data_IF_175194876212
#
_entry.id   IF_175194876212
#
_cell.length_a   1.000
_cell.length_b   1.000
_cell.length_c   1.000
_cell.angle_alpha   90.00
_cell.angle_beta   90.00
_cell.angle_gamma   90.00
#
_symmetry.space_group_name_H-M   'P 1'
#
loop_
_entity.id
_entity.type
_entity.pdbx_description
1 polymer ?
2 non-polymer ?
3 non-polymer ?
4 water ?
#
# COMPACT_ATOMS: atom_id res chain seq x y z
N UNK A 1 12.30 -9.43 -18.66
CA UNK A 1 10.96 -9.34 -18.00
C UNK A 1 11.11 -8.58 -16.68
N UNK A 2 10.04 -7.89 -16.29
CA UNK A 2 9.99 -7.25 -14.98
C UNK A 2 9.90 -8.31 -13.88
N UNK A 3 10.49 -8.01 -12.73
CA UNK A 3 10.44 -8.93 -11.60
C UNK A 3 9.09 -8.87 -10.91
N UNK A 4 8.50 -10.04 -10.67
CA UNK A 4 7.23 -10.12 -9.98
C UNK A 4 7.49 -10.31 -8.49
N UNK A 5 6.68 -9.67 -7.66
CA UNK A 5 6.84 -9.78 -6.21
C UNK A 5 5.63 -10.46 -5.61
N UNK A 6 5.80 -10.97 -4.39
CA UNK A 6 4.81 -11.82 -3.76
C UNK A 6 4.46 -11.26 -2.38
N UNK A 7 3.32 -10.56 -2.28
CA UNK A 7 2.89 -10.00 -0.99
C UNK A 7 2.67 -11.06 0.08
N UNK A 8 3.09 -10.75 1.31
CA UNK A 8 2.77 -11.57 2.47
C UNK A 8 1.29 -11.41 2.85
N UNK A 9 0.79 -12.26 3.76
CA UNK A 9 -0.67 -12.38 3.95
C UNK A 9 -1.47 -11.10 4.20
N UNK A 10 -1.00 -10.21 5.07
CA UNK A 10 -1.78 -9.01 5.37
C UNK A 10 -1.84 -8.09 4.15
N UNK A 11 -0.69 -7.80 3.55
CA UNK A 11 -0.70 -6.93 2.37
C UNK A 11 -1.54 -7.54 1.26
N UNK A 12 -1.42 -8.86 1.07
CA UNK A 12 -2.19 -9.54 0.03
C UNK A 12 -3.68 -9.33 0.27
N UNK A 13 -4.10 -9.44 1.52
CA UNK A 13 -5.52 -9.31 1.87
C UNK A 13 -6.01 -7.90 1.57
N UNK A 14 -5.17 -6.90 1.82
CA UNK A 14 -5.52 -5.52 1.50
C UNK A 14 -5.68 -5.34 0.00
N UNK A 15 -4.72 -5.84 -0.77
CA UNK A 15 -4.74 -5.66 -2.21
C UNK A 15 -5.96 -6.33 -2.83
N UNK A 16 -6.29 -7.53 -2.36
CA UNK A 16 -7.47 -8.22 -2.85
C UNK A 16 -8.72 -7.47 -2.43
N UNK A 17 -8.70 -6.92 -1.22
CA UNK A 17 -9.79 -6.09 -0.72
C UNK A 17 -10.06 -4.92 -1.68
N UNK A 18 -9.01 -4.48 -2.36
CA UNK A 18 -9.11 -3.36 -3.29
C UNK A 18 -9.39 -3.83 -4.71
N UNK A 19 -9.41 -5.15 -4.91
CA UNK A 19 -9.83 -5.68 -6.19
C UNK A 19 -8.80 -6.51 -6.94
N UNK A 20 -7.65 -6.76 -6.31
CA UNK A 20 -6.63 -7.60 -6.92
C UNK A 20 -7.08 -9.06 -6.93
N UNK A 21 -6.73 -9.79 -7.99
CA UNK A 21 -7.18 -11.17 -8.13
C UNK A 21 -6.06 -12.17 -8.43
N UNK A 22 -4.84 -11.84 -8.04
CA UNK A 22 -3.72 -12.77 -8.16
C UNK A 22 -2.79 -12.68 -6.96
N UNK A 23 -1.72 -13.47 -6.98
CA UNK A 23 -0.83 -13.58 -5.83
C UNK A 23 0.55 -12.98 -6.07
N UNK A 24 0.89 -12.74 -7.33
CA UNK A 24 2.14 -12.06 -7.66
C UNK A 24 1.87 -10.86 -8.56
N UNK A 25 2.73 -9.84 -8.43
CA UNK A 25 2.48 -8.53 -9.03
C UNK A 25 3.80 -7.87 -9.41
N UNK A 26 3.77 -6.96 -10.38
CA UNK A 26 4.88 -6.04 -10.54
C UNK A 26 4.73 -4.99 -9.45
N UNK A 27 5.80 -4.27 -9.14
CA UNK A 27 5.68 -3.23 -8.13
C UNK A 27 4.68 -2.17 -8.57
N UNK A 28 4.62 -1.90 -9.87
CA UNK A 28 3.66 -0.93 -10.39
C UNK A 28 2.24 -1.35 -10.05
N UNK A 29 1.95 -2.65 -10.16
CA UNK A 29 0.62 -3.16 -9.85
C UNK A 29 0.30 -3.09 -8.35
N UNK A 30 1.27 -3.46 -7.51
CA UNK A 30 1.09 -3.34 -6.07
C UNK A 30 0.73 -1.91 -5.68
N UNK A 31 1.49 -0.96 -6.22
CA UNK A 31 1.27 0.45 -5.94
C UNK A 31 -0.09 0.93 -6.44
N UNK A 32 -0.49 0.44 -7.61
CA UNK A 32 -1.80 0.81 -8.13
C UNK A 32 -2.91 0.39 -7.17
N UNK A 33 -2.91 -0.87 -6.74
CA UNK A 33 -3.97 -1.34 -5.87
C UNK A 33 -3.93 -0.70 -4.49
N UNK A 34 -2.73 -0.43 -3.98
CA UNK A 34 -2.59 0.29 -2.72
C UNK A 34 -3.22 1.69 -2.85
N UNK A 35 -2.95 2.35 -3.97
CA UNK A 35 -3.54 3.65 -4.23
C UNK A 35 -5.06 3.61 -4.30
N UNK A 36 -5.60 2.54 -4.88
CA UNK A 36 -7.05 2.38 -4.95
C UNK A 36 -7.66 2.20 -3.56
N UNK A 37 -7.01 1.39 -2.73
CA UNK A 37 -7.46 1.14 -1.36
C UNK A 37 -7.52 2.43 -0.56
N UNK A 38 -6.45 3.22 -0.66
CA UNK A 38 -6.35 4.49 0.04
C UNK A 38 -7.45 5.45 -0.39
N UNK A 39 -7.69 5.52 -1.69
CA UNK A 39 -8.72 6.39 -2.23
C UNK A 39 -10.10 5.92 -1.77
N UNK A 40 -10.32 4.61 -1.81
CA UNK A 40 -11.63 4.05 -1.47
C UNK A 40 -11.95 4.27 0.01
N UNK A 41 -10.94 4.13 0.86
CA UNK A 41 -11.12 4.29 2.30
C UNK A 41 -11.08 5.76 2.72
N UNK A 42 -10.81 6.65 1.76
CA UNK A 42 -10.80 8.08 2.03
C UNK A 42 -9.76 8.44 3.09
N UNK A 43 -8.53 7.97 2.91
CA UNK A 43 -7.50 8.19 3.91
C UNK A 43 -6.70 9.46 3.67
N UNK A 44 -6.88 10.08 2.51
CA UNK A 44 -6.16 11.31 2.21
C UNK A 44 -6.61 12.45 3.13
N UNK A 45 -5.67 13.31 3.49
CA UNK A 45 -6.00 14.51 4.24
C UNK A 45 -6.83 15.43 3.35
N UNK A 46 -7.82 16.09 3.94
CA UNK A 46 -8.72 16.92 3.16
C UNK A 46 -8.03 18.15 2.59
N UNK A 47 -7.11 18.72 3.36
CA UNK A 47 -6.47 19.98 2.97
C UNK A 47 -5.11 19.77 2.31
N UNK A 48 -4.31 18.87 2.87
CA UNK A 48 -3.01 18.55 2.31
C UNK A 48 -3.09 17.20 1.60
N UNK A 49 -3.40 17.25 0.31
CA UNK A 49 -3.91 16.09 -0.42
C UNK A 49 -2.88 14.98 -0.61
N UNK A 50 -1.62 15.27 -0.34
CA UNK A 50 -0.57 14.26 -0.50
C UNK A 50 -0.38 13.43 0.77
N UNK A 51 -1.04 13.83 1.85
CA UNK A 51 -0.90 13.13 3.13
C UNK A 51 -1.94 12.02 3.29
N UNK A 52 -1.47 10.83 3.68
CA UNK A 52 -2.35 9.69 3.94
C UNK A 52 -2.41 9.40 5.44
N UNK A 53 -3.62 9.40 5.99
CA UNK A 53 -3.83 9.11 7.41
C UNK A 53 -4.09 7.62 7.64
N UNK A 54 -3.27 7.00 8.48
CA UNK A 54 -3.35 5.56 8.70
C UNK A 54 -3.72 5.22 10.14
N UNK A 55 -3.82 6.22 11.00
CA UNK A 55 -3.96 5.98 12.43
C UNK A 55 -5.31 5.36 12.80
N UNK A 56 -6.26 5.40 11.87
CA UNK A 56 -7.58 4.84 12.12
C UNK A 56 -7.86 3.61 11.26
N UNK A 57 -6.82 3.11 10.57
CA UNK A 57 -6.99 2.08 9.55
C UNK A 57 -5.95 0.97 9.72
N UNK A 58 -6.30 -0.27 9.34
CA UNK A 58 -5.33 -1.37 9.42
C UNK A 58 -4.04 -1.14 8.62
N UNK A 59 -4.10 -0.26 7.63
CA UNK A 59 -2.91 0.10 6.86
C UNK A 59 -1.81 0.62 7.79
N UNK A 60 -2.22 1.23 8.90
CA UNK A 60 -1.25 1.75 9.85
C UNK A 60 -0.40 0.65 10.44
N UNK A 61 -1.02 -0.48 10.77
CA UNK A 61 -0.30 -1.61 11.31
C UNK A 61 0.54 -2.28 10.23
N UNK A 62 -0.01 -2.35 9.02
CA UNK A 62 0.68 -2.97 7.90
C UNK A 62 1.99 -2.24 7.58
N UNK A 63 1.91 -0.92 7.48
CA UNK A 63 3.07 -0.10 7.15
C UNK A 63 3.89 0.26 8.39
N UNK A 64 3.24 0.29 9.55
CA UNK A 64 3.94 0.61 10.78
C UNK A 64 4.13 2.11 10.95
N UNK A 65 3.12 2.87 10.56
CA UNK A 65 3.19 4.33 10.65
C UNK A 65 1.81 4.93 10.85
N UNK A 66 1.78 6.20 11.27
CA UNK A 66 0.54 6.90 11.53
C UNK A 66 0.13 7.75 10.33
N UNK A 67 1.11 8.41 9.70
CA UNK A 67 0.88 9.15 8.46
C UNK A 67 2.06 9.00 7.52
N UNK A 68 1.80 9.13 6.22
CA UNK A 68 2.88 9.32 5.26
C UNK A 68 2.43 10.16 4.08
N UNK A 69 3.39 10.72 3.35
CA UNK A 69 3.10 11.49 2.14
C UNK A 69 3.34 10.64 0.91
N UNK A 70 2.46 10.75 -0.08
CA UNK A 70 2.63 9.98 -1.31
C UNK A 70 3.82 10.47 -2.13
N UNK A 71 4.45 11.54 -1.67
CA UNK A 71 5.65 12.04 -2.34
C UNK A 71 6.90 11.33 -1.84
N UNK A 72 6.77 10.59 -0.74
CA UNK A 72 7.92 9.90 -0.15
C UNK A 72 8.06 8.51 -0.74
N UNK A 73 8.57 8.43 -1.97
CA UNK A 73 8.53 7.16 -2.70
C UNK A 73 9.47 6.11 -2.14
N UNK A 74 10.66 6.52 -1.71
CA UNK A 74 11.59 5.55 -1.15
C UNK A 74 10.99 4.93 0.12
N UNK A 75 10.35 5.76 0.93
CA UNK A 75 9.71 5.29 2.15
C UNK A 75 8.57 4.31 1.86
N UNK A 76 7.77 4.62 0.85
CA UNK A 76 6.67 3.74 0.48
C UNK A 76 7.17 2.40 -0.06
N UNK A 77 8.20 2.44 -0.90
CA UNK A 77 8.81 1.19 -1.37
C UNK A 77 9.32 0.36 -0.21
N UNK A 78 9.93 1.02 0.77
CA UNK A 78 10.47 0.33 1.93
C UNK A 78 9.36 -0.35 2.74
N UNK A 79 8.25 0.36 2.93
CA UNK A 79 7.13 -0.18 3.67
C UNK A 79 6.53 -1.41 2.97
N UNK A 80 6.48 -1.37 1.64
CA UNK A 80 5.98 -2.50 0.87
C UNK A 80 6.95 -3.69 0.91
N UNK A 81 8.25 -3.42 0.80
CA UNK A 81 9.26 -4.49 0.81
C UNK A 81 9.22 -5.31 2.09
N UNK A 82 8.87 -4.68 3.21
CA UNK A 82 8.80 -5.39 4.48
C UNK A 82 7.65 -6.39 4.45
N UNK A 83 6.79 -6.27 3.43
CA UNK A 83 5.62 -7.13 3.30
C UNK A 83 5.64 -7.92 2.00
N UNK A 84 6.83 -8.28 1.55
CA UNK A 84 6.98 -9.16 0.40
C UNK A 84 7.73 -10.41 0.83
N UNK A 85 7.39 -11.55 0.23
CA UNK A 85 8.11 -12.79 0.50
C UNK A 85 9.53 -12.67 -0.03
N UNK A 86 10.50 -13.00 0.82
CA UNK A 86 11.89 -13.10 0.41
C UNK A 86 12.31 -14.57 0.41
X LIG B 1 -1.25 7.70 -6.62
X LIG B 1 -0.31 6.58 -6.69
X LIG B 1 -0.72 5.56 -7.76
X LIG B 1 -0.17 5.93 -5.31
X LIG B 1 0.98 7.36 -7.10
X LIG B 1 1.12 7.34 -8.63
X LIG B 1 2.23 6.82 -6.46
X LIG B 1 0.71 8.75 -6.65
X LIG B 1 -0.51 8.87 -6.31
X LIG B 1 -1.12 10.03 -5.58
X LIG B 1 -0.58 6.62 -4.16
X LIG B 1 -0.35 6.09 -2.90
X LIG B 1 0.29 4.86 -2.77
X LIG B 1 0.73 4.27 -1.16
X LIG B 1 0.61 4.11 -3.91
X LIG B 1 0.39 4.65 -5.18
X LIG B 1 3.00 5.88 -7.14
X LIG B 1 4.15 5.36 -6.55
X LIG B 1 4.52 5.79 -5.28
X LIG B 1 5.92 5.08 -4.50
X LIG B 1 3.77 6.76 -4.61
X LIG B 1 2.62 7.27 -5.21
X LIG B 1 -2.67 7.49 -6.41
X LIG B 1 -3.11 6.35 -6.16
X LIG B 1 -3.55 8.60 -6.52
X LIG B 1 -4.67 8.72 -5.61
X LIG B 1 -5.02 10.18 -5.41
X LIG B 1 -5.51 10.75 -6.66
X LIG B 1 -4.61 10.46 -7.83
X LIG B 1 -3.29 9.75 -7.43
X LIG B 1 -6.44 12.78 -7.74
X LIG B 1 -7.04 14.16 -7.43
X LIG B 1 -6.29 15.43 -8.43
X LIG B 1 -7.05 16.95 -7.91
X LIG B 1 -6.64 15.19 -9.83
X LIG B 1 -4.87 15.49 -8.12
X LIG B 1 -5.76 12.20 -6.50
X LIG C 1 11.80 9.70 -0.04
X LIG C 1 11.29 11.08 0.11
X LIG C 1 11.94 9.38 -1.47
X LIG C 1 13.12 9.59 0.62
X LIG C 1 10.87 8.75 0.60
#
# INVERSE_FOLDING_TARGET
>A
MEKLVQPTPLLLSLLKSAGAQKETFTMKEVLYHLGQYIMAKQLYDEKQQHIVHCSNDPLGELFGVQEFSVKEHRRIYAMISRNLVS
>B hetero
1 I29 N1 C5 C57 C51 C4 C47 C41 N3 C2 C21 C56 C55 C54 CL5 C53 C52 C42 C43 C44 CL4 C45 C46 C10 O10 N10 C14 C13 N12 C12 C11 C16 C17 S17 C19 O17 O18 C15
>C hetero
1 SO4 S O1 O2 O3 O4
#
